data_IF_480840001075
#
_entry.id   IF_480840001075
#
_cell.length_a   1.000
_cell.length_b   1.000
_cell.length_c   1.000
_cell.angle_alpha   90.00
_cell.angle_beta   90.00
_cell.angle_gamma   90.00
#
_symmetry.space_group_name_H-M   'P 1'
#
loop_
_entity.id
_entity.type
_entity.pdbx_description
1 polymer ?
#
# COMPACT_ATOMS: atom_id res chain seq x y z
N UNK A 1 -24.88 -3.30 -33.81
CA UNK A 1 -24.59 -2.77 -32.40
C UNK A 1 -22.76 -2.36 -32.56
N UNK A 2 -22.61 -1.28 -32.71
CA UNK A 2 -20.48 -1.10 -33.19
C UNK A 2 -19.96 -1.93 -31.48
N UNK A 3 -19.01 -2.84 -31.40
CA UNK A 3 -18.21 -2.72 -30.64
C UNK A 3 -16.86 -1.62 -30.48
N UNK A 4 -17.15 -1.30 -29.67
CA UNK A 4 -16.00 -0.49 -29.10
C UNK A 4 -14.99 -1.03 -29.13
N UNK A 5 -13.96 -0.87 -30.07
CA UNK A 5 -12.69 -1.70 -28.92
C UNK A 5 -11.94 -0.91 -28.59
N UNK A 6 -11.30 -2.06 -27.11
CA UNK A 6 -11.13 -1.25 -25.62
C UNK A 6 -9.48 -0.81 -26.25
N UNK A 7 -8.97 0.32 -25.62
CA UNK A 7 -7.99 0.58 -26.23
C UNK A 7 -6.79 -0.71 -25.61
N UNK A 8 -7.12 -1.26 -24.55
CA UNK A 8 -6.74 -2.64 -24.07
C UNK A 8 -7.75 -3.61 -23.29
N UNK A 9 -7.59 -4.65 -23.98
CA UNK A 9 -8.04 -6.39 -23.57
C UNK A 9 -7.22 -6.87 -22.84
N UNK A 10 -7.61 -7.51 -21.95
CA UNK A 10 -6.90 -8.36 -20.59
C UNK A 10 -6.68 -9.62 -21.87
N UNK A 11 -5.55 -10.37 -22.18
CA UNK A 11 -4.58 -10.84 -23.34
C UNK A 11 -5.12 -12.31 -23.23
N UNK A 12 -5.15 -12.64 -21.81
CA UNK A 12 -5.25 -14.56 -22.07
C UNK A 12 -6.87 -14.71 -21.24
N UNK A 13 -7.49 -15.68 -21.51
CA UNK A 13 -8.60 -16.21 -20.86
C UNK A 13 -8.41 -17.01 -20.22
N UNK A 14 -7.05 -18.54 -19.91
CA UNK A 14 -6.69 -19.48 -18.93
C UNK A 14 -5.64 -19.70 -17.89
N UNK A 15 -5.23 -18.29 -18.44
CA UNK A 15 -3.80 -18.03 -16.50
C UNK A 15 -3.91 -16.60 -16.51
N UNK A 16 -3.16 -16.27 -15.46
CA UNK A 16 -2.59 -14.94 -14.95
C UNK A 16 -1.57 -14.51 -16.27
N UNK A 17 -1.36 -13.39 -16.98
CA UNK A 17 -0.51 -13.33 -17.23
C UNK A 17 0.43 -12.28 -16.99
N UNK A 18 1.63 -12.09 -16.54
CA UNK A 18 2.62 -10.92 -16.67
C UNK A 18 2.48 -9.84 -17.23
N UNK A 19 2.24 -8.81 -17.25
CA UNK A 19 2.05 -7.43 -18.38
C UNK A 19 2.78 -6.35 -17.73
N UNK A 20 3.68 -5.46 -18.16
CA UNK A 20 4.55 -4.36 -18.05
C UNK A 20 3.83 -3.48 -17.84
N UNK A 21 3.80 -2.58 -17.00
CA UNK A 21 3.35 -1.52 -16.24
C UNK A 21 3.62 0.07 -17.31
N UNK A 22 2.93 0.56 -17.71
CA UNK A 22 3.33 1.95 -18.18
C UNK A 22 3.25 1.40 -19.72
N UNK A 23 2.72 0.92 -19.86
CA UNK A 23 2.12 0.30 -21.34
C UNK A 23 0.96 0.68 -21.82
N UNK A 24 -0.02 0.58 -21.03
CA UNK A 24 -1.59 0.52 -21.12
C UNK A 24 -2.37 1.35 -20.24
N UNK A 25 -1.64 1.31 -18.84
CA UNK A 25 -1.40 1.76 -17.43
C UNK A 25 -0.46 1.92 -16.50
N UNK A 26 -0.89 2.44 -15.53
CA UNK A 26 -0.08 2.28 -14.22
C UNK A 26 -0.89 1.46 -13.23
N UNK A 27 -0.30 1.02 -12.87
CA UNK A 27 -0.68 0.00 -11.25
C UNK A 27 -0.58 1.06 -9.76
N UNK A 28 -1.93 1.10 -9.04
CA UNK A 28 -1.67 1.55 -7.64
C UNK A 28 -2.20 -0.08 -6.95
N UNK A 29 -0.98 0.03 -5.89
CA UNK A 29 -1.35 -0.70 -5.23
C UNK A 29 -1.87 -0.81 -3.65
N UNK A 30 -2.67 -1.01 -2.57
CA UNK A 30 -2.88 -0.41 -1.96
C UNK A 30 -2.94 -1.99 -0.49
N UNK A 31 -3.00 -1.65 0.95
CA UNK A 31 -2.74 -2.88 1.79
C UNK A 31 -4.73 -3.25 1.95
N UNK A 32 -4.97 -4.27 2.05
CA UNK A 32 -6.33 -4.88 1.87
C UNK A 32 -7.85 -3.48 2.57
N UNK A 33 -6.96 -3.66 3.63
CA UNK A 33 -8.12 -2.62 4.87
C UNK A 33 -8.32 -1.55 3.61
N UNK A 34 -7.35 -0.28 3.50
CA UNK A 34 -7.16 0.79 3.00
C UNK A 34 -7.99 0.80 1.48
N UNK A 35 -7.74 -0.38 0.54
CA UNK A 35 -8.07 -0.44 -0.30
C UNK A 35 -9.54 -0.77 0.03
N UNK A 36 -10.00 -1.72 0.61
CA UNK A 36 -11.31 -1.76 0.45
C UNK A 36 -12.07 -1.04 1.22
N UNK A 37 -12.04 0.03 1.45
CA UNK A 37 -12.42 1.32 1.88
C UNK A 37 -12.93 2.16 1.09
N UNK A 38 -11.45 2.66 0.24
CA UNK A 38 -11.60 3.57 -1.23
C UNK A 38 -12.50 2.91 -2.00
N UNK A 39 -12.44 0.96 -2.44
CA UNK A 39 -13.42 0.53 -3.12
C UNK A 39 -14.88 1.36 -2.88
N UNK A 40 -15.19 0.90 -1.85
CA UNK A 40 -17.02 1.48 -0.94
C UNK A 40 -16.75 2.88 -1.34
N UNK A 41 -16.19 3.94 -1.36
CA UNK A 41 -16.06 5.23 -1.34
C UNK A 41 -16.31 5.32 -2.73
N UNK A 42 -15.78 5.12 -3.91
CA UNK A 42 -15.67 5.40 -5.06
C UNK A 42 -16.61 4.85 -5.63
N UNK A 43 -17.71 3.53 -5.08
CA UNK A 43 -18.35 3.00 -5.95
C UNK A 43 -18.55 2.54 -7.60
N UNK A 44 -19.26 3.64 -8.40
CA UNK A 44 -19.57 2.85 -9.63
C UNK A 44 -18.56 3.75 -10.09
N UNK A 45 -17.80 4.96 -9.69
CA UNK A 45 -16.35 5.89 -10.03
C UNK A 45 -15.45 4.81 -10.28
N UNK A 46 -15.20 3.64 -9.57
CA UNK A 46 -14.04 2.65 -9.85
C UNK A 46 -13.70 2.46 -11.22
N UNK A 47 -12.61 1.94 -11.71
CA UNK A 47 -12.17 1.33 -13.11
C UNK A 47 -12.26 0.24 -12.53
N UNK A 48 -11.48 -1.22 -13.35
CA UNK A 48 -11.20 -2.70 -13.04
C UNK A 48 -10.10 -2.63 -11.53
N UNK A 49 -10.70 -3.54 -10.83
CA UNK A 49 -9.45 -3.38 -9.82
C UNK A 49 -9.03 -4.75 -9.49
N UNK A 50 -8.21 -5.74 -9.51
CA UNK A 50 -7.73 -6.97 -9.11
C UNK A 50 -6.92 -6.76 -7.89
N UNK A 51 -7.67 -8.63 -6.84
CA UNK A 51 -7.29 -8.40 -6.14
C UNK A 51 -6.65 -9.68 -5.99
N UNK A 52 -5.13 -9.53 -5.22
CA UNK A 52 -4.50 -10.58 -5.31
C UNK A 52 -4.60 -11.94 -4.17
N UNK A 53 -3.75 -12.62 -4.32
CA UNK A 53 -4.12 -13.88 -3.33
C UNK A 53 -4.14 -13.20 -2.11
N UNK A 54 -3.02 -12.76 -1.80
CA UNK A 54 -2.62 -12.31 -0.23
C UNK A 54 -3.34 -11.01 0.18
N UNK A 55 -5.00 -10.48 -0.69
CA UNK A 55 -5.55 -9.91 -0.30
C UNK A 55 -5.43 -8.23 -0.67
N UNK A 56 -3.71 -8.05 -0.97
CA UNK A 56 -3.66 -6.26 -1.87
C UNK A 56 -4.93 -6.19 -2.87
N UNK A 57 -4.90 -4.73 -2.93
CA UNK A 57 -6.05 -4.64 -4.29
C UNK A 57 -5.07 -3.55 -5.34
N UNK A 58 -5.38 -3.88 -6.69
CA UNK A 58 -4.26 -2.82 -7.32
C UNK A 58 -5.44 -2.38 -8.22
N UNK A 59 -5.85 -1.01 -8.41
CA UNK A 59 -6.36 -0.01 -9.46
C UNK A 59 -5.54 -0.02 -10.49
N UNK A 60 -6.25 0.13 -11.54
CA UNK A 60 -5.58 0.76 -12.81
C UNK A 60 -5.89 2.15 -13.23
N UNK A 61 -4.69 2.86 -13.26
CA UNK A 61 -4.83 4.29 -14.17
C UNK A 61 -4.17 4.49 -14.63
N UNK A 62 -4.66 5.93 -15.92
CA UNK A 62 -3.86 6.18 -16.92
C UNK A 62 -2.37 6.57 -16.41
N UNK A 63 -1.39 5.72 -17.47
CA UNK A 63 -0.11 6.13 -17.72
C UNK A 63 0.14 7.88 -17.25
N UNK A 64 1.23 7.52 -16.23
CA UNK A 64 1.45 9.14 -15.61
C UNK A 64 0.91 9.63 -14.49
N UNK A 65 -0.27 9.33 -14.40
CA UNK A 65 -1.04 10.31 -13.80
C UNK A 65 -1.44 9.87 -12.46
N UNK A 66 -0.05 8.92 -12.00
CA UNK A 66 0.03 8.92 -9.88
C UNK A 66 1.55 9.12 -9.80
N UNK A 67 2.22 9.23 -10.64
CA UNK A 67 3.88 9.46 -10.32
C UNK A 67 4.29 10.11 -9.42
N UNK A 68 3.37 11.33 -8.70
CA UNK A 68 4.02 11.85 -7.65
C UNK A 68 3.08 11.99 -6.34
N UNK A 69 2.50 10.27 -5.88
CA UNK A 69 2.22 10.16 -4.99
C UNK A 69 2.60 9.67 -3.81
N UNK A 70 2.62 10.33 -2.65
CA UNK A 70 3.01 9.64 -1.64
C UNK A 70 1.59 9.61 -0.73
N UNK A 71 1.14 8.34 -0.20
CA UNK A 71 0.78 7.98 0.29
C UNK A 71 1.31 6.70 1.70
N UNK A 72 0.61 6.79 2.75
CA UNK A 72 1.05 5.48 3.31
C UNK A 72 0.23 3.94 2.99
N UNK A 73 0.94 2.97 2.98
CA UNK A 73 -0.21 1.70 2.24
C UNK A 73 -0.28 1.77 1.12
N UNK A 74 -0.09 2.78 0.06
CA UNK A 74 -0.48 2.56 -1.12
C UNK A 74 1.38 2.46 -2.09
N UNK A 75 1.37 2.35 -2.64
CA UNK A 75 2.49 2.04 -3.69
C UNK A 75 1.75 1.95 -5.32
N UNK A 76 2.76 2.98 -6.27
CA UNK A 76 2.28 3.43 -7.56
C UNK A 76 3.12 2.54 -8.23
N UNK A 77 3.24 1.63 -9.00
CA UNK A 77 3.82 1.18 -10.20
C UNK A 77 3.48 1.91 -11.35
N UNK A 78 4.65 2.59 -12.18
CA UNK A 78 4.76 2.99 -13.31
C UNK A 78 5.79 2.66 -13.93
N UNK A 79 6.09 3.12 -15.64
CA UNK A 79 7.16 2.64 -16.17
C UNK A 79 8.31 3.92 -15.54
N UNK A 80 9.32 3.27 -15.32
CA UNK A 80 10.48 3.61 -15.27
C UNK A 80 11.76 3.48 -16.19
N UNK A 81 12.87 4.30 -16.17
CA UNK A 81 13.91 4.39 -17.31
C UNK A 81 14.62 3.47 -17.31
N UNK A 82 14.90 2.50 -16.71
CA UNK A 82 15.70 1.53 -16.34
C UNK A 82 15.34 0.52 -15.75
N UNK A 83 13.92 0.45 -15.17
CA UNK A 83 13.32 -0.82 -14.95
C UNK A 83 12.02 -1.15 -15.71
N UNK A 84 11.29 -2.09 -15.37
CA UNK A 84 10.03 -2.50 -16.17
C UNK A 84 9.53 -3.84 -14.98
N UNK A 85 8.73 -3.31 -14.31
CA UNK A 85 7.70 -3.56 -13.29
C UNK A 85 6.67 -4.51 -14.28
N UNK A 86 6.64 -5.79 -13.76
CA UNK A 86 4.93 -6.20 -14.47
C UNK A 86 4.26 -6.38 -13.44
N UNK A 87 2.42 -6.41 -14.26
CA UNK A 87 1.89 -6.85 -12.84
C UNK A 87 0.91 -7.80 -13.23
N UNK A 88 0.51 -9.00 -12.55
CA UNK A 88 -0.03 -10.16 -13.19
C UNK A 88 -1.72 -9.83 -13.44
N UNK A 89 -2.12 -10.10 -14.79
CA UNK A 89 -3.42 -9.83 -14.68
C UNK A 89 -4.33 -11.37 -15.03
N UNK A 90 -5.38 -11.54 -14.25
CA UNK A 90 -6.62 -12.49 -14.10
C UNK A 90 -7.06 -12.54 -15.53
N UNK A 91 -7.28 -13.91 -15.72
CA UNK A 91 -8.60 -13.56 -16.80
C UNK A 91 -9.75 -12.97 -16.64
N UNK A 92 -10.51 -12.65 -17.77
CA UNK A 92 -11.79 -12.05 -17.34
C UNK A 92 -12.68 -12.50 -17.19
N UNK A 93 -12.63 -14.05 -16.96
CA UNK A 93 -13.84 -14.54 -16.33
C UNK A 93 -13.33 -14.63 -14.61
N UNK A 94 -12.16 -14.36 -14.24
CA UNK A 94 -12.24 -14.47 -12.65
C UNK A 94 -12.54 -13.22 -11.93
N UNK A 95 -13.80 -13.61 -11.03
CA UNK A 95 -13.60 -12.56 -10.75
C UNK A 95 -14.37 -12.81 -9.07
N UNK A 96 -13.51 -13.67 -8.79
CA UNK A 96 -14.28 -14.48 -7.39
C UNK A 96 -13.27 -15.70 -6.86
N UNK A 97 -13.01 -16.19 -5.79
CA UNK A 97 -11.98 -17.10 -5.60
C UNK A 97 -10.87 -16.66 -4.81
N UNK A 98 -9.74 -17.97 -4.50
CA UNK A 98 -8.49 -17.46 -3.43
C UNK A 98 -7.41 -17.18 -4.26
N UNK A 99 -7.98 -16.98 -5.89
CA UNK A 99 -6.49 -16.61 -6.44
C UNK A 99 -6.48 -15.38 -6.74
N UNK A 100 -5.83 -14.43 -7.69
CA UNK A 100 -5.82 -13.63 -8.09
C UNK A 100 -6.67 -13.09 -9.22
N UNK A 101 -7.75 -12.39 -9.06
CA UNK A 101 -9.11 -12.46 -9.51
C UNK A 101 -9.51 -11.21 -9.75
N UNK A 102 -10.43 -10.52 -10.35
CA UNK A 102 -10.97 -8.89 -11.02
C UNK A 102 -11.79 -9.14 -9.51
N UNK A 103 -11.92 -7.92 -8.86
CA UNK A 103 -12.59 -7.49 -7.60
C UNK A 103 -13.64 -6.33 -7.77
N UNK A 104 -13.29 -5.61 -9.17
CA UNK A 104 -14.29 -4.95 -9.95
C UNK A 104 -13.55 -5.59 -12.03
N UNK A 105 -14.39 -6.18 -12.22
CA UNK A 105 -14.65 -6.66 -13.75
C UNK A 105 -14.05 -5.51 -14.74
N UNK A 106 -13.10 -5.91 -15.52
CA UNK A 106 -13.17 -4.74 -16.69
C UNK A 106 -14.31 -5.06 -17.85
N UNK A 107 -14.41 -3.50 -18.06
CA UNK A 107 -15.54 -3.19 -18.72
C UNK A 107 -15.45 -2.30 -20.03
N UNK A 108 -15.71 -2.19 -20.77
CA UNK A 108 -15.57 -1.46 -22.82
C UNK A 108 -15.27 -0.17 -22.66
N UNK A 109 -15.85 0.43 -21.07
CA UNK A 109 -15.85 2.07 -20.48
C UNK A 109 -15.14 2.40 -20.01
N UNK A 110 -15.09 1.31 -19.08
CA UNK A 110 -14.44 1.60 -17.76
C UNK A 110 -13.56 0.56 -17.04
N UNK A 111 -12.38 0.39 -17.56
CA UNK A 111 -11.57 -0.56 -16.74
C UNK A 111 -10.21 0.69 -16.24
N UNK A 112 -10.03 2.20 -16.35
CA UNK A 112 -9.39 2.82 -15.88
C UNK A 112 -10.26 3.76 -14.65
N UNK A 113 -9.16 3.84 -13.44
CA UNK A 113 -9.97 4.63 -12.69
C UNK A 113 -9.23 5.66 -12.98
N UNK A 114 -10.22 6.98 -12.26
CA UNK A 114 -9.46 8.45 -12.16
C UNK A 114 -8.80 8.85 -11.28
N UNK A 115 -7.50 9.21 -12.02
CA UNK A 115 -6.71 9.01 -10.78
C UNK A 115 -6.78 10.09 -9.63
N UNK A 116 -7.42 11.60 -9.72
CA UNK A 116 -7.56 11.87 -8.83
C UNK A 116 -8.63 11.54 -7.68
N UNK A 117 -9.72 11.05 -8.19
CA UNK A 117 -10.86 10.53 -7.41
C UNK A 117 -10.44 9.00 -6.97
N UNK A 118 -9.39 8.88 -7.44
CA UNK A 118 -8.58 7.35 -6.54
C UNK A 118 -8.03 8.18 -5.08
N UNK A 119 -6.95 8.97 -5.76
CA UNK A 119 -6.44 9.85 -4.42
C UNK A 119 -7.16 10.02 -3.85
N UNK A 120 -8.17 11.08 -3.66
CA UNK A 120 -9.10 11.77 -2.54
C UNK A 120 -9.76 9.73 -1.68
N UNK A 121 -10.05 9.00 -2.17
CA UNK A 121 -10.62 7.88 -2.10
C UNK A 121 -9.62 7.39 -1.32
N UNK A 122 -8.40 7.03 -1.19
CA UNK A 122 -7.20 6.55 -0.81
C UNK A 122 -7.01 7.37 0.53
N UNK A 123 -6.38 8.82 0.15
CA UNK A 123 -6.65 9.43 1.52
C UNK A 123 -6.99 9.49 2.73
N UNK A 124 -8.57 9.56 2.54
CA UNK A 124 -9.81 9.55 3.10
C UNK A 124 -9.63 8.67 4.22
N UNK A 125 -9.42 7.22 3.01
CA UNK A 125 -9.28 5.51 3.61
C UNK A 125 -8.46 5.39 4.43
N UNK A 126 -7.08 5.89 4.16
CA UNK A 126 -5.77 5.88 5.21
C UNK A 126 -6.18 6.92 6.61
N UNK A 127 -7.11 8.23 5.96
CA UNK A 127 -6.86 8.88 7.01
C UNK A 127 -7.88 8.45 8.54
N UNK A 128 -9.00 7.55 7.57
CA UNK A 128 -9.88 6.84 8.61
C UNK A 128 -8.98 5.76 9.52
N UNK A 129 -8.44 5.08 8.58
CA UNK A 129 -7.76 4.00 9.58
C UNK A 129 -6.48 4.02 10.56
N UNK A 130 -5.44 5.35 10.25
CA UNK A 130 -4.70 5.67 10.79
C UNK A 130 -4.43 6.85 11.10
N UNK A 131 -5.32 7.57 11.34
CA UNK A 131 -5.09 8.65 11.35
C UNK A 131 -4.82 9.65 10.79
N UNK A 132 -4.32 11.42 11.38
CA UNK A 132 -4.10 12.17 10.61
C UNK A 132 -2.20 11.39 10.37
N UNK A 133 -1.35 11.54 9.24
CA UNK A 133 -0.33 11.28 9.23
C UNK A 133 0.76 12.60 10.08
N UNK A 134 1.94 11.78 10.73
CA UNK A 134 2.53 12.65 11.19
C UNK A 134 3.33 13.69 10.52
N UNK A 135 3.73 14.82 11.09
CA UNK A 135 4.65 15.80 10.50
C UNK A 135 6.37 15.19 10.74
N UNK A 136 7.18 14.94 9.65
CA UNK A 136 8.68 14.62 9.92
C UNK A 136 8.51 13.02 9.35
N UNK A 137 9.95 12.62 8.89
CA UNK A 137 9.93 11.53 9.20
C UNK A 137 9.81 10.88 10.78
N UNK A 138 9.26 9.46 10.87
CA UNK A 138 9.55 8.52 11.85
C UNK A 138 10.09 7.49 11.81
N UNK A 139 10.46 7.51 13.06
CA UNK A 139 11.52 5.77 12.90
C UNK A 139 10.51 5.50 13.62
N UNK A 140 10.70 3.55 13.21
CA UNK A 140 10.08 2.66 13.67
C UNK A 140 10.25 2.06 15.36
N UNK A 141 9.85 1.81 15.65
CA UNK A 141 9.62 1.15 16.99
C UNK A 141 10.73 -0.02 17.47
N UNK A 142 10.58 -0.51 16.07
CA UNK A 142 11.27 -2.24 16.60
C UNK A 142 13.07 -1.80 15.69
N UNK A 143 13.00 -1.84 14.44
CA UNK A 143 14.19 -1.30 13.85
C UNK A 143 15.17 0.26 13.80
N UNK A 144 14.05 1.24 14.42
CA UNK A 144 14.87 2.57 15.48
C UNK A 144 15.52 3.15 13.79
N UNK A 145 14.95 2.82 12.31
CA UNK A 145 15.12 3.45 11.29
C UNK A 145 13.94 4.28 11.53
N UNK A 146 14.16 5.50 9.69
CA UNK A 146 13.46 6.35 9.71
C UNK A 146 12.45 5.62 8.31
N UNK A 147 11.19 5.68 8.86
CA UNK A 147 10.09 5.20 7.28
C UNK A 147 9.92 6.02 7.25
N UNK A 148 9.77 6.03 5.68
CA UNK A 148 8.65 7.29 4.79
C UNK A 148 7.17 6.68 4.87
N UNK A 149 7.01 5.84 5.35
CA UNK A 149 5.32 5.20 5.65
C UNK A 149 5.49 5.23 6.88
N UNK A 150 4.77 5.82 7.59
CA UNK A 150 4.82 5.26 9.01
C UNK A 150 3.27 4.86 9.40
N UNK A 151 3.30 3.92 10.16
CA UNK A 151 1.99 3.09 10.74
C UNK A 151 2.35 3.63 12.20
N UNK A 152 0.84 4.12 12.89
CA UNK A 152 0.85 4.00 13.96
C UNK A 152 0.18 2.74 14.69
N UNK A 153 1.02 2.01 15.40
CA UNK A 153 0.37 0.49 16.22
C UNK A 153 0.26 0.84 17.65
N UNK A 154 0.40 2.12 18.36
CA UNK A 154 -0.29 2.49 19.47
C UNK A 154 -0.23 4.03 19.51
N UNK A 155 -1.69 4.14 19.76
CA UNK A 155 -1.76 5.63 20.43
C UNK A 155 -1.86 5.81 21.88
N UNK A 156 -1.13 6.49 22.68
CA UNK A 156 -1.58 6.69 23.80
C UNK A 156 -2.55 7.67 24.58
N UNK A 157 -3.64 7.47 24.69
CA UNK A 157 -4.63 8.24 25.47
C UNK A 157 -3.92 9.43 26.42
N UNK A 158 -3.26 9.37 26.24
CA UNK A 158 -2.77 10.25 27.81
C UNK A 158 -3.54 11.42 27.81
N UNK A 159 -4.25 12.53 29.12
CA UNK A 159 -4.38 13.31 29.30
C UNK A 159 -3.91 14.69 29.21
N UNK A 160 -3.07 14.89 28.34
CA UNK A 160 -2.13 15.98 28.33
C UNK A 160 -2.11 15.97 26.34
N UNK A 161 -2.22 17.20 25.89
CA UNK A 161 -2.46 17.78 24.99
C UNK A 161 -1.37 17.28 23.25
N UNK A 162 -0.71 16.43 23.53
CA UNK A 162 -0.02 16.03 22.93
C UNK A 162 0.37 13.70 22.94
N UNK A 163 -0.91 13.20 22.90
CA UNK A 163 -0.69 11.60 23.08
C UNK A 163 0.36 11.20 21.94
N UNK A 164 1.09 10.18 23.09
CA UNK A 164 2.22 9.48 22.46
C UNK A 164 1.81 9.05 21.10
N UNK A 165 2.41 8.77 20.33
CA UNK A 165 2.15 7.77 19.00
C UNK A 165 3.46 7.31 18.67
N UNK A 166 3.87 5.72 18.90
CA UNK A 166 4.35 4.89 18.78
C UNK A 166 3.88 3.97 16.97
N UNK A 167 4.86 4.48 16.38
CA UNK A 167 5.01 4.13 14.98
C UNK A 167 5.96 3.26 14.65
N UNK A 168 5.59 1.82 13.73
CA UNK A 168 6.33 1.11 12.97
C UNK A 168 6.32 1.70 11.35
N UNK A 169 7.51 0.73 10.91
CA UNK A 169 7.44 0.28 9.58
C UNK A 169 6.64 -0.67 8.89
N UNK A 170 6.84 -0.33 7.43
CA UNK A 170 5.27 -1.51 6.95
C UNK A 170 6.03 -2.80 7.32
N UNK A 171 6.93 -3.28 7.12
CA UNK A 171 7.37 -5.10 7.96
C UNK A 171 7.33 -4.84 9.09
N UNK A 172 7.22 -4.25 10.20
CA UNK A 172 7.26 -4.56 11.33
C UNK A 172 6.00 -3.90 11.76
N UNK A 173 4.84 -3.56 11.67
CA UNK A 173 3.51 -3.08 11.84
C UNK A 173 2.49 -4.19 12.25
N UNK A 174 2.90 -5.12 10.99
CA UNK A 174 1.81 -6.81 11.14
C UNK A 174 2.57 -7.76 12.27
N UNK A 175 3.53 -7.03 12.85
CA UNK A 175 4.47 -7.99 14.08
C UNK A 175 4.01 -7.34 14.98
N UNK A 176 3.47 -5.56 15.70
CA UNK A 176 3.41 -5.22 17.01
C UNK A 176 2.40 -5.97 17.56
N UNK A 177 2.67 -6.19 18.47
CA UNK A 177 1.49 -7.03 19.44
C UNK A 177 2.02 -5.78 21.07
N UNK A 178 0.47 -5.40 21.71
CA UNK A 178 0.52 -4.67 23.01
C UNK A 178 0.65 -5.41 24.10
N UNK A 179 1.33 -6.76 23.70
CA UNK A 179 1.47 -7.75 24.89
C UNK A 179 3.01 -7.87 25.18
N UNK A 180 3.86 -6.77 24.73
CA UNK A 180 5.15 -6.76 24.85
C UNK A 180 5.80 -6.10 26.12
N UNK A 181 5.52 -6.55 27.16
CA UNK A 181 6.62 -5.59 28.62
C UNK A 181 7.42 -6.55 28.52
N UNK A 182 8.83 -5.69 28.42
CA UNK A 182 10.34 -6.09 29.12
C UNK A 182 11.04 -6.94 28.99
N UNK A 183 12.28 -7.17 27.84
CA UNK A 183 13.53 -6.94 28.28
C UNK A 183 14.04 -7.22 27.27
N UNK A 184 15.08 -5.90 26.92
CA UNK A 184 16.21 -5.92 26.75
C UNK A 184 17.32 -5.29 27.89
N UNK A 185 17.39 -5.98 28.24
CA UNK A 185 18.58 -5.95 29.74
C UNK A 185 19.51 -5.70 28.90
N UNK A 186 20.02 -4.09 28.90
CA UNK A 186 21.31 -3.28 28.52
C UNK A 186 22.34 -3.98 29.36
N UNK A 187 22.91 -4.84 28.08
CA UNK A 187 24.58 -5.42 28.71
C UNK A 187 25.15 -4.06 28.49
N UNK A 188 25.00 -2.95 29.45
CA UNK A 188 26.46 -1.98 28.90
C UNK A 188 27.45 -2.38 29.68
N UNK A 189 28.41 -1.67 29.07
CA UNK A 189 29.95 -1.05 30.18
C UNK A 189 31.46 -2.33 30.41
N UNK A 190 31.73 -2.69 29.25
CA UNK A 190 33.13 -2.99 29.44
C UNK A 190 34.00 -2.13 30.83
N UNK A 191 34.24 -3.31 31.53
CA UNK A 191 35.43 -3.11 32.57
C UNK A 191 36.83 -2.76 31.57
N UNK A 192 36.83 -1.49 31.97
CA UNK A 192 38.40 -0.83 31.29
C UNK A 192 39.42 -0.98 32.47
N UNK A 193 39.37 -2.29 33.01
CA UNK A 193 40.56 -2.44 34.57
C UNK A 193 42.21 -1.45 33.93
N UNK A 194 42.60 -0.04 34.20
CA UNK A 194 43.71 0.45 33.80
C UNK A 194 44.35 1.89 34.22
N UNK A 195 44.52 1.58 35.33
CA UNK A 195 45.76 3.00 36.04
C UNK A 195 45.57 2.46 37.56
N UNK A 196 46.86 1.79 37.54
CA UNK A 196 48.56 2.63 38.15
C UNK A 196 48.44 3.82 38.95
N UNK A 197 49.37 4.39 40.05
CA UNK A 197 50.04 3.48 40.15
C UNK A 197 50.65 4.68 41.87
N UNK A 198 51.68 3.44 42.85
CA UNK A 198 52.36 4.38 43.70
C UNK A 198 53.18 3.22 44.42
#
# INVERSE_FOLDING_TARGET
MTTRALPWTPPNTEDVEALPVGKWWDAVRTAPIVGQRALKALGDKTGAVIQDKHGPLYWLVAVGSATSWHLRQVRVFARLTDEITYLGIPPVSWTEGPSTHWRVPVSADHYLTDAFKLWGALAEADRAEYGRAPEGRQLCYRCQLPTDEPIPVEVEDGRSDVGKVTYACPPHAPLYSKRWPRSLTSAAAAEHEGRRPR
#
